data_IF_688088464987
#
_entry.id   IF_688088464987
#
_cell.length_a   1.000
_cell.length_b   1.000
_cell.length_c   1.000
_cell.angle_alpha   90.00
_cell.angle_beta   90.00
_cell.angle_gamma   90.00
#
_symmetry.space_group_name_H-M   'P 1'
#
loop_
_entity.id
_entity.type
_entity.pdbx_description
1 polymer ?
#
# COMPACT_ATOMS: atom_id res chain seq x y z
N UNK A 1 -3.05 -7.10 -24.31
CA UNK A 1 -2.02 -7.04 -23.47
C UNK A 1 -1.41 -6.91 -21.81
N UNK A 2 -1.41 -7.64 -21.15
CA UNK A 2 -1.47 -7.67 -19.65
C UNK A 2 -0.53 -6.06 -18.66
N UNK A 3 -0.89 -4.61 -19.04
CA UNK A 3 -0.06 -3.50 -18.89
C UNK A 3 0.65 -3.68 -17.62
N UNK A 4 2.11 -3.72 -17.68
CA UNK A 4 3.01 -4.01 -16.82
C UNK A 4 2.46 -2.71 -15.42
N UNK A 5 2.08 -3.06 -14.36
CA UNK A 5 1.72 -2.27 -13.06
C UNK A 5 2.86 -1.09 -13.06
N UNK A 6 2.78 -0.12 -13.04
CA UNK A 6 3.83 0.76 -12.85
C UNK A 6 4.32 1.48 -11.21
N UNK A 7 5.11 1.76 -11.06
CA UNK A 7 5.83 1.55 -9.46
C UNK A 7 4.43 2.39 -8.81
N UNK A 8 4.04 3.45 -9.18
CA UNK A 8 2.83 4.20 -8.10
C UNK A 8 2.21 3.42 -8.12
N UNK A 9 1.20 2.84 -8.81
CA UNK A 9 0.35 1.46 -9.16
C UNK A 9 0.69 0.48 -8.58
N UNK A 10 2.01 0.31 -7.98
CA UNK A 10 2.36 -0.69 -6.54
C UNK A 10 2.35 -0.38 -5.79
N UNK A 11 2.77 1.21 -5.16
CA UNK A 11 3.01 1.42 -3.96
C UNK A 11 1.16 1.93 -3.58
N UNK A 12 0.43 2.30 -4.31
CA UNK A 12 -1.03 2.14 -4.37
C UNK A 12 -1.87 1.28 -4.05
N UNK A 13 -1.79 0.34 -4.47
CA UNK A 13 -2.17 -1.60 -4.58
C UNK A 13 -1.35 -1.85 -2.83
N UNK A 14 -0.35 -1.51 -2.51
CA UNK A 14 -0.06 -2.08 -1.25
C UNK A 14 -0.62 -1.08 0.04
N UNK A 15 -0.96 0.14 -0.23
CA UNK A 15 -1.49 1.18 0.43
C UNK A 15 -2.72 0.54 0.50
N UNK A 16 -3.62 0.85 -0.18
CA UNK A 16 -5.11 0.08 -0.38
C UNK A 16 -5.41 -0.93 0.25
N UNK A 17 -4.56 -2.39 -0.07
CA UNK A 17 -4.72 -3.90 0.89
C UNK A 17 -4.80 -3.14 2.56
N UNK A 18 -3.47 -2.27 3.05
CA UNK A 18 -3.89 -2.02 4.06
C UNK A 18 -5.12 -1.39 4.93
N UNK A 19 -5.69 -0.48 3.76
CA UNK A 19 -6.81 0.26 3.91
C UNK A 19 -7.83 -0.22 4.44
N UNK A 20 -8.27 -1.37 3.22
CA UNK A 20 -9.48 -2.74 2.94
C UNK A 20 -9.75 -3.41 4.26
N UNK A 21 -8.30 -3.85 5.11
CA UNK A 21 -8.32 -3.84 6.14
C UNK A 21 -8.30 -3.43 7.87
N UNK A 22 -9.36 -2.62 7.41
CA UNK A 22 -9.27 -1.35 8.30
C UNK A 22 -8.15 -0.55 8.76
N UNK A 23 -7.40 -0.42 8.14
CA UNK A 23 -6.08 0.11 8.57
C UNK A 23 -5.37 -1.05 9.66
N UNK A 24 -5.62 -2.14 9.58
CA UNK A 24 -4.80 -2.68 10.13
C UNK A 24 -4.64 -4.33 9.88
N UNK A 25 -3.07 -5.01 9.30
CA UNK A 25 -3.04 -5.95 8.73
C UNK A 25 -1.61 -6.68 9.07
N UNK A 26 -1.59 -7.60 9.26
CA UNK A 26 -0.05 -8.61 9.55
C UNK A 26 0.41 -8.27 8.51
N UNK A 27 1.66 -8.58 8.66
CA UNK A 27 2.78 -8.61 7.80
C UNK A 27 2.70 -9.48 6.22
N UNK A 28 2.31 -11.20 7.18
CA UNK A 28 2.05 -11.80 5.94
C UNK A 28 1.13 -12.09 5.02
N UNK A 29 -0.74 -11.89 5.84
CA UNK A 29 -1.48 -11.33 4.80
C UNK A 29 -1.04 -9.94 3.82
N UNK A 30 -0.38 -9.24 4.09
CA UNK A 30 -0.04 -7.85 3.13
C UNK A 30 0.64 -8.26 2.21
N UNK A 31 2.44 -8.87 1.91
CA UNK A 31 2.37 -10.17 1.06
C UNK A 31 1.88 -10.60 0.21
N UNK A 32 0.86 -11.42 0.50
CA UNK A 32 0.52 -12.53 -0.06
C UNK A 32 -0.82 -11.57 -0.70
N UNK A 33 -1.50 -10.66 -0.48
CA UNK A 33 -2.36 -9.38 -1.05
C UNK A 33 -1.45 -8.40 -2.42
N UNK A 34 -0.16 -8.13 -1.67
CA UNK A 34 0.46 -7.11 -2.80
C UNK A 34 0.22 -7.53 -4.02
N UNK A 35 0.14 -9.11 -4.38
CA UNK A 35 0.74 -9.60 -5.76
C UNK A 35 1.91 -9.71 -5.99
N UNK A 36 2.60 -9.34 -5.53
CA UNK A 36 4.34 -9.44 -5.57
C UNK A 36 5.01 -10.44 -5.16
N UNK A 37 6.30 -10.16 -5.65
CA UNK A 37 7.52 -11.67 -5.16
C UNK A 37 7.84 -11.07 -4.14
N UNK A 38 8.41 -11.95 -2.99
CA UNK A 38 8.58 -11.77 -1.63
C UNK A 38 10.00 -10.62 -1.61
N UNK A 39 10.98 -11.04 -2.48
CA UNK A 39 12.16 -9.40 -2.75
C UNK A 39 11.21 -8.40 -3.02
N UNK A 40 10.18 -8.78 -4.09
CA UNK A 40 9.96 -6.85 -4.41
C UNK A 40 8.80 -6.49 -3.66
N UNK A 41 8.41 -7.24 -2.74
CA UNK A 41 7.33 -6.82 -1.67
C UNK A 41 8.30 -6.34 -0.45
N UNK A 42 9.63 -6.57 0.10
CA UNK A 42 10.29 -6.27 0.99
C UNK A 42 11.19 -5.02 0.52
N UNK A 43 11.81 -4.56 -1.02
CA UNK A 43 12.24 -3.38 -1.23
C UNK A 43 10.93 -2.36 -0.51
N UNK A 44 9.90 -2.86 -1.63
CA UNK A 44 8.84 -1.46 -1.22
C UNK A 44 8.24 -1.20 -0.17
N UNK A 45 8.22 -2.34 0.61
CA UNK A 45 7.87 -2.13 2.42
C UNK A 45 8.32 -1.28 2.88
N UNK A 46 10.08 -1.65 2.85
CA UNK A 46 10.92 -0.53 3.65
C UNK A 46 11.15 0.69 3.36
N UNK A 47 10.90 0.90 2.08
CA UNK A 47 10.72 1.94 1.28
C UNK A 47 9.70 2.97 2.12
N UNK A 48 8.24 2.19 1.90
CA UNK A 48 6.63 2.81 2.75
C UNK A 48 7.08 3.10 3.95
N UNK A 49 8.17 2.24 4.88
CA UNK A 49 8.32 2.20 6.15
C UNK A 49 9.25 3.69 6.18
N UNK A 50 10.60 3.50 5.63
CA UNK A 50 11.60 4.69 5.76
C UNK A 50 10.76 6.11 5.34
N UNK A 51 9.93 5.53 4.34
CA UNK A 51 9.19 7.42 3.79
C UNK A 51 8.38 7.79 4.56
N UNK A 52 7.84 6.56 5.17
CA UNK A 52 6.91 7.38 6.51
C UNK A 52 5.49 7.42 5.92
N UNK A 53 4.92 6.37 5.07
CA UNK A 53 3.43 6.13 4.41
C UNK A 53 3.29 5.05 4.89
N UNK A 54 3.37 4.23 5.96
CA UNK A 54 3.38 3.21 6.70
C UNK A 54 4.02 3.23 7.82
N UNK A 55 3.40 1.94 9.36
CA UNK A 55 4.18 2.42 10.24
C UNK A 55 3.62 0.98 10.64
N UNK A 56 5.17 0.37 11.71
CA UNK A 56 4.37 -1.23 12.46
C UNK A 56 4.26 -0.60 13.67
N UNK A 57 3.06 -1.40 14.08
CA UNK A 57 2.36 -1.32 15.68
C UNK A 57 2.11 -2.73 16.31
N UNK A 58 2.16 -2.77 17.84
CA UNK A 58 1.99 -3.89 18.86
C UNK A 58 1.03 -3.65 19.35
N UNK A 59 0.19 -4.74 19.01
CA UNK A 59 -1.12 -4.59 20.03
C UNK A 59 -0.64 -4.91 20.99
N UNK A 60 -1.81 -4.74 22.34
CA UNK A 60 -1.62 -4.94 24.04
C UNK A 60 -1.59 -7.02 23.91
N UNK A 61 -1.67 -7.43 22.74
CA UNK A 61 -1.16 -9.17 22.77
C UNK A 61 0.35 -9.75 22.32
N UNK A 62 0.93 -8.20 21.94
CA UNK A 62 2.52 -8.92 21.30
C UNK A 62 2.55 -8.91 19.93
N UNK A 63 1.24 -8.58 19.08
CA UNK A 63 0.78 -8.91 17.37
C UNK A 63 1.20 -7.71 16.76
N UNK A 64 1.90 -7.87 16.03
CA UNK A 64 2.62 -7.04 14.90
C UNK A 64 1.27 -6.72 13.44
N UNK A 65 1.13 -5.23 13.69
CA UNK A 65 0.13 -4.54 12.38
C UNK A 65 1.04 -3.94 11.77
N UNK A 66 0.15 -3.55 10.64
CA UNK A 66 0.72 -2.89 9.68
C UNK A 66 -0.20 -1.73 9.32
N UNK A 67 -0.50 -0.40 9.50
CA UNK A 67 -1.03 0.59 9.27
C UNK A 67 -0.53 1.83 8.91
N UNK A 68 -1.25 2.50 7.91
CA UNK A 68 -0.90 3.86 7.30
C UNK A 68 -1.08 4.94 8.12
N UNK A 69 -0.25 5.79 7.71
CA UNK A 69 0.15 7.46 8.34
C UNK A 69 -0.68 8.14 7.57
N UNK A 70 -1.06 9.16 8.48
CA UNK A 70 -1.56 10.00 7.65
C UNK A 70 -1.28 10.58 5.80
N UNK A 71 0.48 10.65 5.96
CA UNK A 71 1.25 10.22 4.90
C UNK A 71 0.28 9.20 3.79
N UNK A 72 0.10 8.24 4.29
CA UNK A 72 0.11 7.23 3.51
C UNK A 72 -1.84 7.15 3.17
N UNK A 73 -2.75 7.73 3.85
CA UNK A 73 -4.03 7.93 3.49
C UNK A 73 -4.18 9.10 2.71
N UNK A 74 -3.16 10.00 2.69
CA UNK A 74 -3.11 10.98 1.61
C UNK A 74 -2.49 10.81 0.26
N UNK A 75 -1.81 9.53 0.13
CA UNK A 75 -1.32 9.22 -0.91
C UNK A 75 -2.40 8.61 -1.74
N UNK A 76 -2.82 8.02 -1.17
CA UNK A 76 -4.54 6.76 -1.85
C UNK A 76 -5.29 7.51 -2.49
N UNK A 77 -5.57 8.73 -0.98
CA UNK A 77 -6.55 9.58 -1.66
C UNK A 77 -6.14 10.36 -3.04
N UNK A 78 -4.89 10.91 -3.39
CA UNK A 78 -4.15 11.85 -4.32
C UNK A 78 -4.28 10.71 -5.32
N UNK A 79 -3.82 9.75 -5.35
CA UNK A 79 -3.90 8.57 -6.57
C UNK A 79 -5.20 8.35 -6.95
N UNK A 80 -6.19 8.21 -6.46
CA UNK A 80 -7.43 8.27 -6.50
C UNK A 80 -7.87 9.06 -7.84
N UNK A 81 -7.59 10.54 -7.01
CA UNK A 81 -8.11 11.72 -8.04
C UNK A 81 -7.47 11.52 -9.57
N UNK A 82 -6.03 11.34 -9.57
CA UNK A 82 -5.27 10.92 -10.39
C UNK A 82 -5.94 9.84 -11.60
N UNK A 83 -6.67 8.84 -11.00
CA UNK A 83 -7.08 7.44 -11.95
C UNK A 83 -9.09 7.80 -12.07
N UNK A 84 -9.41 8.90 -11.59
CA UNK A 84 -10.46 9.51 -11.76
C UNK A 84 -10.38 10.65 -13.04
N UNK A 85 -9.61 11.55 -13.37
CA UNK A 85 -8.87 12.14 -13.87
C UNK A 85 -8.49 11.88 -15.13
N UNK A 86 -7.99 11.02 -15.45
CA UNK A 86 -7.71 9.76 -16.65
C UNK A 86 -8.98 8.93 -17.21
N UNK A 87 -9.69 8.72 -16.05
CA UNK A 87 -10.89 8.16 -16.78
C UNK A 87 -12.38 8.94 -17.12
N UNK A 88 -11.90 10.41 -16.84
CA UNK A 88 -12.86 11.31 -17.31
C UNK A 88 -12.49 11.85 -18.39
N UNK A 89 -11.03 11.87 -19.15
CA UNK A 89 -9.88 12.08 -20.06
C UNK A 89 -10.02 11.17 -21.09
N UNK A 90 -10.46 10.04 -21.06
CA UNK A 90 -9.85 8.73 -21.83
C UNK A 90 -8.51 8.64 -22.18
N UNK A 91 -8.11 8.82 -20.93
CA UNK A 91 -6.33 8.72 -21.42
C UNK A 91 -5.63 7.56 -20.89
#
# INVERSE_FOLDING_TARGET
>A
MIKKRDRLEVIHDILRVILEHNNSIKPTPLLRYSNLSSQRFNEYFEELVSKGFIREVIDGKGRKAITLTDKGFHYVEKYKAILGFIDEFDL
#
